data_IF_068931927990
#
_entry.id   IF_068931927990
#
_cell.length_a   1.000
_cell.length_b   1.000
_cell.length_c   1.000
_cell.angle_alpha   90.00
_cell.angle_beta   90.00
_cell.angle_gamma   90.00
#
_symmetry.space_group_name_H-M   'P 1'
#
loop_
_entity.id
_entity.type
_entity.pdbx_description
1 polymer ?
#
# COMPACT_ATOMS: atom_id res chain seq x y z
N UNK A 1 21.67 18.33 2.98
CA UNK A 1 20.07 17.96 3.07
C UNK A 1 20.54 16.26 3.48
N UNK A 2 20.15 16.11 4.85
CA UNK A 2 20.29 14.87 5.18
C UNK A 2 19.74 13.84 4.20
N UNK A 3 20.18 12.80 3.58
CA UNK A 3 20.21 11.54 3.09
C UNK A 3 19.43 10.35 4.08
N UNK A 4 18.17 10.87 4.77
CA UNK A 4 17.58 9.81 5.43
C UNK A 4 17.23 8.74 4.74
N UNK A 5 17.47 7.52 5.04
CA UNK A 5 17.03 6.49 4.21
C UNK A 5 16.10 6.25 4.81
N UNK A 6 14.60 5.88 4.26
CA UNK A 6 14.07 4.83 4.64
C UNK A 6 13.90 3.90 4.31
N UNK A 7 13.51 3.04 5.44
CA UNK A 7 12.93 1.66 5.41
C UNK A 7 11.46 1.65 4.69
N UNK A 8 11.38 0.36 4.12
CA UNK A 8 9.90 0.34 4.00
C UNK A 8 9.03 -0.08 4.60
N UNK A 9 9.03 -0.22 6.11
CA UNK A 9 8.33 0.07 7.22
C UNK A 9 8.32 0.95 7.29
N UNK A 10 8.91 2.21 7.47
CA UNK A 10 8.50 3.50 7.54
C UNK A 10 8.03 4.23 6.58
N UNK A 11 8.05 3.70 5.49
CA UNK A 11 6.74 4.14 4.51
C UNK A 11 5.27 3.64 4.44
N UNK A 12 5.08 2.58 4.83
CA UNK A 12 4.26 1.87 5.41
C UNK A 12 3.66 2.95 6.76
N UNK A 13 4.23 3.31 7.52
CA UNK A 13 3.81 3.78 8.75
C UNK A 13 3.50 5.43 8.27
N UNK A 14 4.07 6.02 7.34
CA UNK A 14 3.58 7.36 6.76
C UNK A 14 2.53 7.03 5.90
N UNK A 15 1.67 5.82 5.04
CA UNK A 15 0.52 5.35 4.64
C UNK A 15 -0.30 5.76 5.61
N UNK A 16 -0.11 4.38 6.45
CA UNK A 16 -1.34 4.13 7.90
C UNK A 16 -1.46 5.80 8.33
N UNK A 17 -0.63 6.65 8.66
CA UNK A 17 -1.08 7.95 9.63
C UNK A 17 -1.15 8.94 8.59
N UNK A 18 -1.14 9.15 7.17
CA UNK A 18 -1.82 9.71 5.73
C UNK A 18 -3.21 9.33 5.70
N UNK A 19 -4.09 8.36 6.60
CA UNK A 19 -4.83 7.78 6.47
C UNK A 19 -5.83 7.33 5.65
N UNK A 20 -4.75 6.31 5.06
CA UNK A 20 -4.72 4.70 4.42
C UNK A 20 -5.01 4.04 5.88
N UNK A 21 -5.76 2.77 5.41
CA UNK A 21 -6.04 1.48 6.30
C UNK A 21 -5.40 0.78 5.88
N UNK A 22 -4.96 -0.28 6.00
CA UNK A 22 -4.28 -1.81 5.79
C UNK A 22 -5.49 -3.03 6.04
N UNK A 23 -7.09 -2.64 5.99
CA UNK A 23 -8.40 -3.54 6.63
C UNK A 23 -9.05 -3.42 5.14
N UNK A 24 -9.35 -3.89 4.21
CA UNK A 24 -10.53 -4.36 3.65
C UNK A 24 -11.33 -5.12 4.22
N UNK A 25 -12.61 -4.54 4.36
CA UNK A 25 -14.18 -5.05 5.12
C UNK A 25 -13.87 -5.90 6.81
N UNK A 26 -12.78 -4.66 7.14
CA UNK A 26 -11.97 -5.16 8.84
C UNK A 26 -11.12 -6.33 8.84
N UNK A 27 -10.96 -6.75 7.77
CA UNK A 27 -10.18 -7.91 7.46
C UNK A 27 -8.30 -7.09 7.07
N UNK A 28 -7.31 -7.91 7.60
CA UNK A 28 -6.17 -7.65 6.84
C UNK A 28 -5.73 -8.49 6.01
N UNK A 29 -5.74 -8.54 4.56
CA UNK A 29 -5.66 -9.37 3.51
C UNK A 29 -4.19 -9.27 2.87
N UNK A 30 -3.46 -10.19 2.77
CA UNK A 30 -1.50 -10.35 3.04
C UNK A 30 -1.35 -11.47 2.43
N UNK A 31 -0.05 -11.10 2.04
CA UNK A 31 1.08 -12.49 1.47
C UNK A 31 1.90 -12.69 2.98
N UNK A 32 1.63 -14.18 2.74
CA UNK A 32 2.15 -14.39 4.06
C UNK A 32 3.87 -14.75 4.39
N UNK A 33 4.60 -14.91 5.14
CA UNK A 33 5.57 -15.20 5.45
C UNK A 33 6.58 -16.08 4.83
N UNK A 34 7.44 -15.71 4.14
CA UNK A 34 7.86 -16.90 3.19
C UNK A 34 7.49 -17.29 1.78
N UNK A 35 6.49 -16.30 1.36
CA UNK A 35 5.01 -16.71 0.47
C UNK A 35 6.50 -16.21 -1.01
N UNK A 36 6.28 -17.20 -1.78
CA UNK A 36 7.07 -17.22 -3.16
C UNK A 36 5.53 -17.25 -4.32
N UNK A 37 4.72 -17.88 -4.22
CA UNK A 37 3.61 -18.61 -4.97
C UNK A 37 2.69 -16.96 -5.12
N UNK A 38 2.74 -15.72 -4.29
CA UNK A 38 1.33 -14.83 -4.11
C UNK A 38 -0.33 -15.52 -3.40
N UNK A 39 -0.31 -16.62 -2.40
CA UNK A 39 -0.94 -16.97 -1.81
C UNK A 39 -1.39 -15.80 -1.18
N UNK A 40 -2.39 -15.19 -0.92
CA UNK A 40 -3.38 -14.17 -0.42
C UNK A 40 -3.91 -14.78 0.58
N UNK A 41 -3.64 -14.68 1.95
CA UNK A 41 -4.69 -14.81 3.16
C UNK A 41 -5.32 -13.59 3.81
N UNK A 42 -5.95 -14.18 4.13
CA UNK A 42 -7.03 -12.68 5.25
C UNK A 42 -7.01 -13.06 6.35
N UNK A 43 -7.13 -12.64 7.80
CA UNK A 43 -7.16 -12.48 9.30
C UNK A 43 -7.84 -11.37 9.63
N UNK A 44 -8.52 -11.52 10.73
CA UNK A 44 -8.32 -10.15 11.48
C UNK A 44 -7.56 -9.89 12.40
N UNK A 45 -6.77 -9.27 12.66
CA UNK A 45 -5.45 -8.52 13.33
C UNK A 45 -5.47 -7.12 13.61
N UNK A 46 -5.47 -7.20 14.78
CA UNK A 46 -4.97 -5.45 15.17
C UNK A 46 -3.99 -4.65 14.36
N UNK A 47 -4.33 -3.50 14.72
CA UNK A 47 -3.18 -2.45 14.00
C UNK A 47 -1.58 -3.32 14.50
N UNK A 48 -1.65 -3.15 15.82
CA UNK A 48 -0.24 -3.88 16.24
C UNK A 48 0.29 -5.01 15.64
N UNK A 49 -0.60 -5.79 15.56
CA UNK A 49 -0.30 -7.00 14.79
C UNK A 49 0.18 -6.82 13.37
N UNK A 50 -0.48 -5.74 12.76
CA UNK A 50 -0.48 -5.40 11.42
C UNK A 50 1.12 -4.95 11.29
N UNK A 51 1.28 -3.69 12.22
CA UNK A 51 2.30 -2.96 12.29
C UNK A 51 3.70 -4.18 12.56
N UNK A 52 3.44 -4.92 13.35
CA UNK A 52 4.82 -5.85 13.68
C UNK A 52 4.61 -6.70 12.31
N UNK A 53 4.24 -7.35 11.93
CA UNK A 53 4.25 -8.45 10.71
C UNK A 53 5.08 -7.69 9.67
N UNK A 54 4.24 -6.38 9.32
CA UNK A 54 4.90 -5.81 8.13
C UNK A 54 6.20 -5.37 8.28
N UNK A 55 6.77 -4.93 9.58
CA UNK A 55 8.02 -4.93 9.91
C UNK A 55 9.11 -5.89 9.75
N UNK A 56 8.53 -7.39 10.09
CA UNK A 56 9.59 -8.37 9.96
C UNK A 56 9.30 -8.70 8.28
N UNK A 57 8.36 -8.55 7.79
CA UNK A 57 8.52 -8.77 6.12
C UNK A 57 9.53 -7.37 5.71
N UNK A 58 9.43 -6.68 6.23
CA UNK A 58 10.50 -5.28 5.84
C UNK A 58 11.88 -5.77 6.01
N UNK A 59 12.30 -6.41 7.19
CA UNK A 59 13.48 -7.01 7.22
C UNK A 59 14.06 -8.05 6.89
N UNK A 60 12.79 -9.04 6.74
CA UNK A 60 13.32 -9.97 5.22
C UNK A 60 13.72 -9.82 4.23
N UNK A 61 13.55 -8.75 3.76
CA UNK A 61 13.76 -8.33 2.35
C UNK A 61 12.73 -9.35 1.32
N UNK A 62 11.30 -9.51 1.94
CA UNK A 62 10.40 -10.42 1.20
C UNK A 62 9.66 -8.80 0.62
N UNK A 63 8.84 -9.66 -0.51
CA UNK A 63 7.74 -8.66 -0.98
C UNK A 63 6.75 -8.49 0.41
N UNK A 64 6.45 -7.50 0.52
CA UNK A 64 5.15 -6.97 1.32
C UNK A 64 4.08 -7.23 0.44
N UNK A 65 2.88 -8.15 0.40
CA UNK A 65 1.97 -8.11 -0.27
C UNK A 65 0.74 -8.21 0.96
N UNK A 66 -0.45 -6.91 0.32
CA UNK A 66 -1.34 -6.46 1.31
C UNK A 66 -2.26 -5.41 0.86
N UNK A 67 -3.86 -5.70 0.99
CA UNK A 67 -4.97 -4.88 1.05
C UNK A 67 -5.03 -3.52 1.59
N UNK A 68 -5.10 -2.67 1.09
CA UNK A 68 -4.92 -0.85 1.64
C UNK A 68 -6.06 -0.39 0.80
N UNK A 69 -7.05 -0.01 1.74
CA UNK A 69 -8.03 1.03 1.81
C UNK A 69 -7.54 2.63 2.19
N UNK A 70 -8.87 3.69 1.73
CA UNK A 70 -8.87 4.94 2.25
C UNK A 70 -9.92 5.16 3.27
N UNK A 71 -9.63 5.07 4.71
CA UNK A 71 -10.19 4.72 5.87
C UNK A 71 -11.87 4.98 5.64
N UNK A 72 -12.01 6.37 5.35
CA UNK A 72 -13.41 6.81 5.42
C UNK A 72 -14.28 6.32 4.18
N UNK A 73 -13.71 5.95 3.09
CA UNK A 73 -14.59 5.50 2.31
C UNK A 73 -14.25 3.88 1.64
N UNK A 74 -13.58 3.12 2.05
CA UNK A 74 -13.52 1.70 2.33
C UNK A 74 -12.48 1.39 0.15
N UNK A 75 -12.35 2.72 -0.20
CA UNK A 75 -11.44 2.99 -1.68
C UNK A 75 -9.99 2.93 -1.79
N UNK A 76 -10.07 1.48 -2.70
CA UNK A 76 -8.45 1.37 -2.52
C UNK A 76 -7.87 0.01 -3.49
N UNK A 77 -7.12 -1.09 -3.04
CA UNK A 77 -6.83 -2.25 -4.17
C UNK A 77 -5.83 -3.40 -3.15
N UNK A 78 -5.02 -3.81 -4.23
CA UNK A 78 -3.78 -4.22 -3.40
C UNK A 78 -2.25 -4.03 -3.50
N UNK A 79 -1.90 -3.82 -3.15
CA UNK A 79 -0.09 -3.32 -2.82
C UNK A 79 1.01 -4.24 -3.04
N UNK A 80 1.86 -4.52 -3.83
CA UNK A 80 2.95 -5.38 -3.33
C UNK A 80 4.11 -4.19 -3.79
N UNK A 81 4.82 -4.62 -2.64
CA UNK A 81 6.08 -3.50 -1.84
C UNK A 81 7.39 -4.23 -2.08
N UNK A 82 8.34 -4.19 -3.35
CA UNK A 82 9.45 -5.27 -3.47
C UNK A 82 10.54 -4.84 -2.55
N UNK A 83 11.57 -5.13 -2.31
CA UNK A 83 12.64 -4.95 -1.38
C UNK A 83 13.42 -3.62 -2.56
N UNK A 84 13.75 -3.54 -3.67
CA UNK A 84 13.97 -2.79 -4.34
C UNK A 84 13.17 -1.56 -4.03
N UNK A 85 12.72 -1.23 -3.21
CA UNK A 85 11.46 0.24 -3.34
C UNK A 85 10.52 0.69 -4.19
N UNK A 86 10.44 -0.92 -5.09
CA UNK A 86 9.12 -0.78 -6.55
C UNK A 86 8.13 -0.57 -5.39
N UNK A 87 6.84 0.27 -5.61
CA UNK A 87 5.72 0.24 -5.17
C UNK A 87 4.44 -0.10 -5.60
N UNK A 88 4.08 -1.21 -6.41
CA UNK A 88 2.76 -1.72 -7.22
C UNK A 88 1.83 -1.45 -6.32
N UNK A 89 0.77 -0.54 -6.90
CA UNK A 89 -0.84 -0.07 -6.87
C UNK A 89 -1.84 -1.21 -7.52
N UNK A 90 -2.51 -1.83 -7.46
CA UNK A 90 -3.18 -2.47 -8.05
C UNK A 90 -4.48 -1.84 -7.68
N UNK A 91 -5.59 -1.46 -8.85
CA UNK A 91 -6.96 -0.56 -8.34
C UNK A 91 -7.91 -1.20 -9.02
N UNK A 92 -8.56 -1.78 -7.06
CA UNK A 92 -9.06 -3.02 -7.33
C UNK A 92 -10.33 -3.47 -6.19
N UNK A 93 -10.53 -2.15 -5.25
CA UNK A 93 -11.45 -2.29 -4.18
C UNK A 93 -11.87 -0.96 -4.46
N UNK A 94 -13.78 -1.16 -4.54
CA UNK A 94 -14.33 -0.29 -4.31
C UNK A 94 -13.97 0.81 -5.23
N UNK A 95 -13.75 0.55 -6.71
CA UNK A 95 -12.35 1.05 -7.71
C UNK A 95 -13.76 2.93 -7.56
N UNK A 96 -12.91 3.75 -7.41
CA UNK A 96 -13.23 4.95 -7.47
C UNK A 96 -12.98 5.63 -8.68
N UNK A 97 -14.54 5.68 -9.52
CA UNK A 97 -14.74 5.97 -11.09
C UNK A 97 -14.87 7.71 -11.01
N UNK A 98 -14.42 8.25 -12.00
CA UNK A 98 -14.72 9.57 -12.63
C UNK A 98 -16.01 9.40 -13.52
N UNK A 99 -16.71 8.16 -14.58
CA UNK A 99 -17.57 8.22 -15.28
C UNK A 99 -17.73 6.50 -15.44
N UNK A 100 -18.92 6.15 -15.53
CA UNK A 100 -19.20 4.78 -15.35
C UNK A 100 -17.98 3.26 -15.79
N UNK A 101 -17.39 4.04 -16.37
CA UNK A 101 -16.25 2.81 -17.11
C UNK A 101 -14.88 3.86 -17.52
N UNK A 102 -14.81 4.47 -16.67
CA UNK A 102 -13.43 5.58 -16.46
C UNK A 102 -13.43 5.38 -14.77
N UNK A 103 -11.89 4.49 -14.63
CA UNK A 103 -11.18 5.14 -13.22
C UNK A 103 -10.54 6.59 -13.04
N UNK A 104 -10.94 6.66 -11.82
CA UNK A 104 -10.25 7.90 -11.32
C UNK A 104 -9.17 7.67 -11.06
N UNK A 105 -8.16 7.77 -11.78
CA UNK A 105 -6.72 8.05 -11.11
C UNK A 105 -6.14 8.81 -10.28
N UNK A 106 -6.44 9.98 -10.29
CA UNK A 106 -6.23 11.30 -10.05
C UNK A 106 -6.65 10.91 -8.25
N UNK A 107 -7.88 10.37 -8.24
CA UNK A 107 -8.03 10.27 -6.62
C UNK A 107 -7.27 9.57 -6.16
N UNK A 108 -5.97 8.58 -6.78
CA UNK A 108 -5.34 7.62 -5.78
C UNK A 108 -3.81 8.01 -5.54
N UNK A 109 -3.38 9.14 -6.94
CA UNK A 109 -2.60 9.88 -6.54
C UNK A 109 -2.45 11.28 -5.91
N UNK A 110 -3.86 11.80 -5.74
CA UNK A 110 -3.79 12.78 -4.66
C UNK A 110 -3.47 12.44 -3.61
N UNK A 111 -4.04 10.72 -2.99
CA UNK A 111 -4.51 10.30 -1.72
C UNK A 111 -3.00 9.42 -1.51
N UNK A 112 -2.09 9.79 -2.57
CA UNK A 112 -0.93 8.70 -2.02
C UNK A 112 0.66 9.96 -2.19
N UNK A 113 0.67 10.60 -3.37
CA UNK A 113 1.55 11.60 -3.65
C UNK A 113 1.99 12.88 -2.21
N UNK A 114 0.84 13.44 -1.30
CA UNK A 114 0.98 14.25 -0.63
C UNK A 114 1.43 13.92 0.00
N UNK A 115 1.52 12.23 0.53
CA UNK A 115 2.23 11.59 1.89
C UNK A 115 3.46 11.76 1.87
N UNK A 116 4.27 11.12 0.91
CA UNK A 116 5.74 11.02 0.34
C UNK A 116 5.68 12.52 0.29
N UNK A 117 5.42 13.33 -0.19
CA UNK A 117 6.06 14.78 -0.15
C UNK A 117 6.26 15.48 1.19
N UNK A 118 5.03 14.83 2.16
CA UNK A 118 5.63 15.86 3.18
C UNK A 118 6.42 15.20 4.22
N UNK A 119 6.14 13.48 4.36
CA UNK A 119 7.60 12.54 5.14
C UNK A 119 8.54 12.90 3.99
N UNK A 120 8.89 13.70 2.79
CA UNK A 120 10.43 13.95 2.23
C UNK A 120 10.96 12.50 1.78
N UNK A 121 9.89 11.29 1.56
CA UNK A 121 9.90 10.37 0.51
C UNK A 121 9.85 10.82 -1.14
N UNK A 122 11.47 10.75 -1.50
CA UNK A 122 11.63 11.16 -3.12
C UNK A 122 11.29 9.43 -3.84
N UNK A 123 10.77 9.95 -4.70
CA UNK A 123 10.01 8.80 -5.86
C UNK A 123 10.80 9.47 -7.41
N UNK A 124 11.41 8.19 -8.03
CA UNK A 124 12.06 8.58 -9.25
C UNK A 124 11.05 8.60 -10.44
N UNK A 125 9.67 7.73 -10.26
CA UNK A 125 9.11 7.69 -11.34
C UNK A 125 7.79 7.29 -10.77
N UNK A 126 6.70 7.77 -11.71
CA UNK A 126 5.49 7.08 -11.73
C UNK A 126 5.18 6.30 -12.81
N UNK A 127 4.59 5.04 -12.77
CA UNK A 127 3.96 4.53 -13.88
C UNK A 127 2.44 4.25 -13.57
N UNK A 128 1.78 4.68 -14.85
CA UNK A 128 0.22 4.15 -14.88
C UNK A 128 -0.03 3.14 -15.83
N UNK A 129 -0.55 2.27 -16.01
CA UNK A 129 -1.33 1.05 -16.43
C UNK A 129 -2.80 0.66 -16.27
N UNK A 130 -3.44 0.97 -17.56
CA UNK A 130 -4.83 0.36 -17.37
C UNK A 130 -4.59 -0.71 -18.80
N UNK A 131 -5.62 -1.66 -18.02
CA UNK A 131 -6.08 -3.02 -19.02
C UNK A 131 -7.11 -3.35 -18.97
N UNK A 132 -7.49 -3.23 -20.41
CA UNK A 132 -9.48 -2.61 -20.94
C UNK A 132 -9.66 -4.58 -20.94
#
# INVERSE_FOLDING_TARGET
>A
MNNKKFSRYEILECLLYGGWSFLDDGNFVYLPLGDEDYDWNSASMSEKEILDFLRIKSNLDEVIGFSITWADTNIGGQVLFFPNFEFSFSITINIKNFDKDIVDVNWYLIKLLPIFDKNGILYNSIRYQEYR
#
